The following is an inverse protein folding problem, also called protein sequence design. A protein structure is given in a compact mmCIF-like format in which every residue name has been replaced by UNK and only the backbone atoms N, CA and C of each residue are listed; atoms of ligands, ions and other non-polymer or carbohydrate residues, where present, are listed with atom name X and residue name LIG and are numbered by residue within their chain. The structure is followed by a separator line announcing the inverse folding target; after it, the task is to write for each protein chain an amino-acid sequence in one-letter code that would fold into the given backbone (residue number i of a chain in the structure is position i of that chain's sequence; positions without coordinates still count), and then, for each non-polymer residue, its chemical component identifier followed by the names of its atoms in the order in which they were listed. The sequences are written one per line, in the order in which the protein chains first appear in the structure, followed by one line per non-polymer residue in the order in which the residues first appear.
data_IF_096730766469
#
_entry.id   IF_096730766469
#
_cell.length_a   1.000
_cell.length_b   1.000
_cell.length_c   1.000
_cell.angle_alpha   90.00
_cell.angle_beta   90.00
_cell.angle_gamma   90.00
#
_symmetry.space_group_name_H-M   'P 1'
#
loop_
_entity.id
_entity.type
_entity.pdbx_description
1 polymer ?
#
# COMPACT_ATOMS: atom_id res chain seq x y z
N UNK A 1 -3.21 22.59 -3.84
CA UNK A 1 -3.73 21.71 -2.11
C UNK A 1 -2.68 21.38 -1.53
N UNK A 2 -2.51 21.52 -0.80
CA UNK A 2 -1.27 21.44 0.24
C UNK A 2 -0.94 19.91 0.27
N UNK A 3 0.20 19.14 0.15
CA UNK A 3 0.71 17.94 0.12
C UNK A 3 0.61 17.56 1.59
N UNK A 4 0.30 16.40 2.04
CA UNK A 4 -0.29 15.39 3.16
C UNK A 4 1.20 14.64 3.16
N UNK A 5 1.57 14.74 4.23
CA UNK A 5 2.22 13.81 4.61
C UNK A 5 2.79 12.96 5.94
N UNK A 6 2.71 12.08 6.15
CA UNK A 6 1.96 10.50 6.70
C UNK A 6 3.40 10.34 7.54
N UNK A 7 3.55 10.32 9.16
CA UNK A 7 4.42 10.85 10.19
C UNK A 7 3.81 8.70 10.70
N UNK A 8 4.86 8.17 10.71
CA UNK A 8 5.13 6.73 11.54
C UNK A 8 6.24 6.72 12.19
N UNK A 9 5.67 6.98 13.42
CA UNK A 9 6.76 7.01 14.89
C UNK A 9 5.84 6.29 15.88
N UNK A 10 6.29 5.51 16.86
CA UNK A 10 5.67 5.03 18.13
C UNK A 10 6.19 5.70 19.33
N UNK A 11 7.15 6.72 19.22
CA UNK A 11 8.01 7.32 20.46
C UNK A 11 7.03 8.91 20.28
N UNK A 12 6.03 9.04 21.36
CA UNK A 12 5.04 10.27 21.01
C UNK A 12 5.89 11.39 21.08
N UNK A 13 7.13 11.67 21.93
CA UNK A 13 7.66 13.16 21.77
C UNK A 13 8.20 13.21 20.76
N UNK A 14 8.66 12.45 20.11
CA UNK A 14 9.78 12.92 18.79
C UNK A 14 8.58 12.96 17.83
N UNK A 15 7.46 11.72 17.34
CA UNK A 15 6.46 11.65 16.92
C UNK A 15 5.34 13.49 16.60
N UNK A 16 5.58 13.89 17.89
CA UNK A 16 4.99 15.36 18.09
C UNK A 16 6.31 16.65 17.58
N UNK A 17 7.19 15.84 17.86
CA UNK A 17 8.32 16.96 16.89
C UNK A 17 8.19 17.59 15.72
N UNK A 18 8.26 15.92 15.23
CA UNK A 18 8.06 16.17 13.67
C UNK A 18 7.06 16.52 13.14
N UNK A 19 5.71 16.02 13.72
CA UNK A 19 4.52 16.91 13.54
C UNK A 19 5.31 18.42 13.32
N UNK A 20 5.02 18.63 14.30
CA UNK A 20 5.18 20.59 14.31
C UNK A 20 6.49 20.76 13.49
N UNK A 21 7.33 20.20 13.08
CA UNK A 21 8.33 20.87 11.93
C UNK A 21 7.96 20.69 10.51
N UNK A 22 6.92 19.74 10.71
CA UNK A 22 6.65 19.46 8.90
C UNK A 22 5.41 20.41 8.90
N UNK A 23 4.10 20.93 9.95
CA UNK A 23 3.73 21.76 10.04
C UNK A 23 4.00 23.02 9.53
N UNK A 24 4.64 23.36 10.49
CA UNK A 24 5.55 24.75 10.24
C UNK A 24 6.51 24.86 8.62
N UNK A 25 6.97 23.76 7.89
CA UNK A 25 6.98 23.58 6.63
C UNK A 25 6.04 24.23 5.76
N UNK A 26 4.67 24.16 5.61
CA UNK A 26 3.33 24.52 5.52
C UNK A 26 2.67 23.37 5.29
N UNK A 27 3.39 22.10 5.18
CA UNK A 27 2.33 20.41 4.90
C UNK A 27 0.87 20.28 6.09
N UNK A 28 0.30 19.52 5.48
CA UNK A 28 -0.34 18.72 6.26
C UNK A 28 0.29 17.51 6.91
N UNK A 29 -0.19 17.24 8.43
CA UNK A 29 0.12 15.87 8.76
C UNK A 29 -0.90 15.06 9.10
N UNK A 30 -0.60 13.40 9.23
CA UNK A 30 -1.02 12.53 9.63
C UNK A 30 0.03 11.58 10.84
N UNK A 31 -0.78 11.47 11.83
CA UNK A 31 0.24 10.87 12.57
C UNK A 31 -0.03 9.26 13.01
N UNK A 32 0.86 8.33 13.10
CA UNK A 32 0.71 7.12 13.00
C UNK A 32 1.59 6.75 14.07
N UNK A 33 1.02 6.09 15.20
CA UNK A 33 1.85 5.28 16.44
C UNK A 33 2.11 3.45 15.83
N UNK A 34 1.70 3.26 15.14
CA UNK A 34 1.90 2.16 14.65
C UNK A 34 2.11 1.18 13.63
N UNK A 35 2.17 0.39 12.99
CA UNK A 35 2.38 0.00 11.15
C UNK A 35 1.27 -0.01 10.21
N UNK A 36 0.11 -0.90 11.63
CA UNK A 36 -1.44 -0.58 11.45
C UNK A 36 -2.17 0.54 11.07
N UNK A 37 -1.97 1.24 12.11
CA UNK A 37 -2.81 3.01 11.30
C UNK A 37 -1.89 3.51 10.36
N UNK A 38 -0.35 3.39 10.15
CA UNK A 38 0.29 3.63 9.17
C UNK A 38 -0.21 3.42 7.69
N UNK A 39 -0.61 1.75 7.71
CA UNK A 39 -0.95 1.49 6.45
C UNK A 39 -2.43 1.96 6.00
N UNK A 40 -3.55 1.52 7.30
CA UNK A 40 -5.03 2.52 7.21
C UNK A 40 -4.92 3.74 6.83
N UNK A 41 -4.32 4.77 7.52
CA UNK A 41 -3.78 6.35 6.87
C UNK A 41 -3.56 6.39 5.68
N UNK A 42 -2.11 5.44 5.60
CA UNK A 42 -1.62 5.32 3.74
C UNK A 42 -2.98 5.08 2.91
N UNK A 43 -3.94 4.03 2.75
CA UNK A 43 -5.07 3.62 2.46
C UNK A 43 -6.60 4.68 2.26
N UNK A 44 -6.65 4.73 3.12
CA UNK A 44 -7.82 5.56 3.50
C UNK A 44 -7.44 7.69 3.35
N UNK A 45 -6.50 7.95 3.40
CA UNK A 45 -6.32 9.04 3.52
C UNK A 45 -5.35 10.02 2.04
N UNK A 46 -4.65 8.67 1.51
CA UNK A 46 -3.81 8.86 0.38
C UNK A 46 -2.64 10.24 0.16
N UNK A 47 -1.66 9.90 1.52
CA UNK A 47 -0.63 10.87 2.25
C UNK A 47 0.58 11.11 0.23
N UNK A 48 0.62 12.54 0.23
CA UNK A 48 1.42 12.78 -0.99
C UNK A 48 3.05 12.58 -0.55
N UNK A 49 3.64 11.64 1.06
CA UNK A 49 4.99 11.86 1.11
C UNK A 49 4.86 10.78 2.64
N UNK A 50 4.96 9.92 2.80
CA UNK A 50 5.56 8.90 3.94
C UNK A 50 6.80 9.19 5.01
N UNK A 51 7.02 9.84 5.93
CA UNK A 51 7.98 9.79 6.99
C UNK A 51 8.06 8.62 7.69
N UNK A 52 9.40 7.68 8.13
CA UNK A 52 8.56 6.22 8.65
C UNK A 52 10.13 5.90 9.49
N UNK A 53 9.36 5.65 10.83
CA UNK A 53 10.92 5.10 11.47
C UNK A 53 10.72 3.25 11.24
N UNK A 54 11.36 3.08 10.88
CA UNK A 54 12.21 1.61 11.03
C UNK A 54 11.64 0.73 12.12
N UNK A 55 12.21 1.21 13.30
CA UNK A 55 12.32 0.93 14.69
C UNK A 55 10.55 0.31 15.45
N UNK A 56 9.84 0.08 14.94
CA UNK A 56 8.79 0.25 15.11
C UNK A 56 8.06 -1.39 15.87
N UNK A 57 7.50 -1.39 17.02
CA UNK A 57 7.39 -2.37 17.98
C UNK A 57 6.70 -3.65 17.61
N UNK A 58 5.91 -3.12 16.57
CA UNK A 58 4.45 -4.49 15.93
C UNK A 58 4.66 -4.57 14.68
N UNK A 59 5.20 -4.02 13.72
CA UNK A 59 5.53 -4.13 12.41
C UNK A 59 6.47 -3.67 11.94
N UNK A 60 7.90 -4.15 11.48
CA UNK A 60 8.88 -3.65 11.02
C UNK A 60 8.62 -2.97 9.99
N UNK A 61 9.64 -1.46 10.28
CA UNK A 61 9.24 -0.37 8.86
C UNK A 61 9.63 -0.67 7.47
N UNK A 62 10.53 -2.10 7.58
CA UNK A 62 11.01 -2.73 6.32
C UNK A 62 9.62 -3.33 5.61
N UNK A 63 8.89 -3.95 6.54
CA UNK A 63 7.15 -4.44 5.81
C UNK A 63 6.65 -3.65 5.70
N UNK A 64 6.66 -2.51 6.45
CA UNK A 64 5.79 -1.27 5.88
C UNK A 64 5.78 -1.21 4.56
N UNK A 65 6.99 -0.37 3.93
CA UNK A 65 8.00 -0.18 2.57
C UNK A 65 7.54 -1.29 2.22
N UNK A 66 7.62 -2.57 1.83
CA UNK A 66 7.61 -3.37 1.28
C UNK A 66 5.38 -3.64 0.52
N UNK A 67 5.02 -3.04 1.86
CA UNK A 67 3.46 -3.27 1.89
C UNK A 67 2.91 -1.86 0.91
N UNK A 68 3.97 -0.89 1.15
CA UNK A 68 3.13 0.30 0.62
C UNK A 68 4.03 0.04 -1.12
N UNK A 69 5.03 -0.08 -0.91
CA UNK A 69 5.67 -0.70 -2.64
C UNK A 69 5.03 -1.37 -3.40
N UNK A 70 4.02 -2.20 -2.65
CA UNK A 70 3.42 -3.07 -3.64
C UNK A 70 2.19 -2.79 -4.68
N UNK A 71 1.92 -1.30 -4.40
CA UNK A 71 0.76 -0.71 -4.47
C UNK A 71 0.89 0.80 -4.93
N UNK A 72 2.34 1.36 -4.34
CA UNK A 72 2.50 3.14 -4.94
C UNK A 72 3.84 2.96 -4.63
N UNK A 73 3.97 4.12 -5.69
CA UNK A 73 5.30 4.95 -5.47
C UNK A 73 5.62 6.60 -5.08
N UNK A 74 4.49 6.26 -4.05
CA UNK A 74 4.84 7.31 -2.78
C UNK A 74 5.86 7.59 -2.64
N UNK A 75 6.52 8.59 -2.51
CA UNK A 75 7.88 8.91 -1.57
C UNK A 75 8.27 8.66 -0.54
N UNK A 76 8.92 7.72 -0.33
CA UNK A 76 8.85 6.95 1.65
C UNK A 76 10.58 7.71 2.12
N UNK A 77 10.39 8.55 2.88
CA UNK A 77 11.49 8.77 3.72
C UNK A 77 11.69 8.03 4.93
N UNK A 78 12.91 7.03 4.99
CA UNK A 78 13.16 6.72 6.34
C UNK A 78 14.06 7.18 7.42
N UNK A 79 13.51 7.40 8.51
CA UNK A 79 14.22 8.19 9.90
C UNK A 79 14.04 6.90 11.10
N UNK A 80 15.54 6.52 11.34
CA UNK A 80 15.65 5.84 12.06
C UNK A 80 16.88 5.89 12.82
N UNK A 81 16.61 5.86 13.94
CA UNK A 81 18.42 5.35 15.14
C UNK A 81 19.04 4.28 14.19
N UNK A 82 19.12 3.55 13.80
CA UNK A 82 19.81 2.66 12.84
C UNK A 82 20.76 3.50 11.58
N UNK A 83 22.06 3.34 11.70
CA UNK A 83 23.15 3.94 11.46
C UNK A 83 24.36 2.76 10.38
N UNK A 84 23.92 1.93 10.29
CA UNK A 84 24.70 1.03 9.32
C UNK A 84 24.54 0.97 8.69
N UNK A 85 25.93 0.88 7.13
CA UNK A 85 25.40 0.99 6.00
C UNK A 85 24.60 0.05 5.38
N UNK A 86 24.67 -1.18 6.06
CA UNK A 86 23.57 -2.61 6.16
C UNK A 86 22.29 -2.20 5.59
N UNK A 87 21.91 -1.68 6.97
CA UNK A 87 20.27 -1.02 7.11
C UNK A 87 19.96 0.23 6.02
N UNK A 88 21.42 0.96 5.44
CA UNK A 88 20.89 1.95 4.38
C UNK A 88 20.92 1.63 2.93
N UNK A 89 21.28 0.63 2.62
CA UNK A 89 21.65 -0.27 1.69
C UNK A 89 20.41 -1.07 0.72
N UNK A 90 19.41 -1.93 2.58
CA UNK A 90 18.06 -2.22 2.74
C UNK A 90 17.09 -1.86 2.32
N UNK A 91 17.20 -0.32 3.17
CA UNK A 91 15.69 0.33 3.23
C UNK A 91 16.01 1.01 1.42
N UNK A 92 16.92 1.78 0.34
CA UNK A 92 17.02 1.38 -0.44
C UNK A 92 16.44 0.67 -1.87
N UNK A 93 17.14 -0.64 -1.13
CA UNK A 93 16.66 -1.86 -1.98
C UNK A 93 15.05 -2.22 -1.81
N UNK A 94 14.84 -2.31 -0.68
CA UNK A 94 13.02 -2.50 -0.49
C UNK A 94 12.21 -1.50 -1.24
N UNK A 95 13.28 -0.03 -1.82
CA UNK A 95 12.26 0.98 -2.44
C UNK A 95 11.96 2.07 -1.49
N UNK A 96 12.88 2.48 -0.12
CA UNK A 96 12.77 3.64 0.60
C UNK A 96 13.66 4.98 -0.88
N UNK A 97 12.64 5.74 -0.63
CA UNK A 97 13.62 7.29 -1.60
C UNK A 97 14.67 8.11 -0.89
N UNK A 98 14.56 8.25 0.43
CA UNK A 98 15.64 8.71 0.96
C UNK A 98 15.92 7.74 2.70
N UNK A 99 16.99 8.07 3.14
CA UNK A 99 17.00 7.50 4.39
C UNK A 99 17.66 8.92 5.79
N UNK A 100 17.03 9.12 7.00
CA UNK A 100 17.97 10.33 7.64
C UNK A 100 18.27 9.07 8.82
N UNK A 101 19.34 9.46 9.31
CA UNK A 101 19.69 8.87 10.80
C UNK A 101 19.34 10.30 12.05
N UNK A 102 18.89 9.50 12.68
CA UNK A 102 18.60 10.24 14.47
C UNK A 102 20.12 10.34 15.41
N UNK A 103 20.29 11.44 15.78
CA UNK A 103 19.87 12.38 15.42
C UNK A 103 19.47 13.33 14.13
N UNK A 104 18.24 14.17 13.91
CA UNK A 104 18.39 15.12 12.66
C UNK A 104 17.86 16.49 13.28
N UNK A 105 17.78 17.53 12.23
CA UNK A 105 17.66 18.98 12.13
C UNK A 105 16.25 19.16 11.56
N UNK A 106 15.65 20.40 11.71
CA UNK A 106 14.37 20.03 11.28
C UNK A 106 15.00 21.19 9.99
N UNK A 107 16.08 21.36 9.52
CA UNK A 107 15.99 22.16 8.38
C UNK A 107 16.74 20.92 7.07
N UNK A 108 17.20 19.82 7.83
CA UNK A 108 17.51 18.52 7.23
C UNK A 108 16.06 17.86 6.61
N UNK A 109 15.23 17.27 8.02
CA UNK A 109 14.22 16.89 7.83
C UNK A 109 13.30 17.25 6.37
N UNK A 110 13.31 18.78 6.73
CA UNK A 110 12.55 19.78 5.48
C UNK A 110 13.18 19.38 4.31
N UNK A 111 14.56 19.81 3.84
CA UNK A 111 14.76 20.01 2.85
C UNK A 111 14.76 18.74 1.89
N UNK A 112 14.67 17.22 2.51
CA UNK A 112 14.91 16.06 2.17
C UNK A 112 13.29 15.84 2.13
N UNK A 113 12.35 15.81 2.62
CA UNK A 113 10.65 16.37 2.22
C UNK A 113 10.68 17.07 1.02
N UNK A 114 11.05 18.14 1.04
CA UNK A 114 10.95 18.77 -0.51
C UNK A 114 12.07 18.19 -1.50
N UNK A 115 12.66 17.61 -0.99
CA UNK A 115 13.38 16.88 -2.35
C UNK A 115 12.60 15.46 -3.05
N UNK A 116 11.94 15.03 -1.82
CA UNK A 116 11.44 13.90 -2.10
C UNK A 116 10.00 14.22 -3.00
N UNK A 117 9.14 14.96 -2.38
CA UNK A 117 8.14 15.80 -2.77
C UNK A 117 8.43 16.33 -4.56
N UNK A 118 9.31 16.64 -4.48
CA UNK A 118 9.85 17.63 -6.23
C UNK A 118 10.19 16.08 -7.41
N UNK A 119 11.25 15.43 -6.33
CA UNK A 119 11.07 14.53 -7.15
C UNK A 119 9.99 13.72 -8.02
N UNK A 120 9.02 13.13 -7.03
CA UNK A 120 7.65 12.64 -7.43
C UNK A 120 7.12 13.51 -8.19
N UNK A 121 6.89 14.63 -8.16
CA UNK A 121 6.17 15.49 -9.23
C UNK A 121 7.21 15.81 -10.44
N UNK A 122 8.47 15.32 -11.07
CA UNK A 122 9.11 15.82 -12.01
C UNK A 122 9.60 14.34 -12.76
N UNK A 123 9.16 13.64 -11.67
CA UNK A 123 9.24 11.78 -12.78
C UNK A 123 8.25 12.00 -13.83
N UNK A 124 8.97 11.39 -14.96
CA UNK A 124 8.04 11.53 -16.41
C UNK A 124 6.83 10.10 -15.93
N UNK A 125 5.69 10.78 -16.55
CA UNK A 125 4.42 9.68 -15.96
C UNK A 125 4.92 8.32 -16.59
N UNK A 126 5.63 7.31 -15.46
CA UNK A 126 5.78 5.87 -15.76
C UNK A 126 4.55 5.44 -16.40
N UNK A 127 4.39 4.51 -17.46
CA UNK A 127 2.92 4.14 -17.71
C UNK A 127 2.39 3.76 -16.63
N UNK A 128 0.92 4.02 -16.23
CA UNK A 128 0.79 3.74 -15.09
C UNK A 128 0.18 2.56 -15.00
N UNK A 129 0.94 1.86 -13.38
CA UNK A 129 0.97 0.21 -13.24
C UNK A 129 -1.03 -0.33 -13.06
N UNK A 130 -1.23 -0.33 -14.56
CA UNK A 130 -2.70 -0.99 -14.51
C UNK A 130 -2.61 -2.40 -14.98
N UNK A 131 -3.40 -3.03 -14.12
CA UNK A 131 -3.35 -4.42 -14.05
C UNK A 131 -4.47 -4.58 -14.90
N UNK A 132 -4.34 -5.74 -15.89
CA UNK A 132 -5.62 -5.75 -16.87
C UNK A 132 -5.95 -7.37 -17.06
N UNK A 133 -6.93 -7.40 -16.54
CA UNK A 133 -7.88 -9.19 -17.46
C UNK A 133 -8.87 -8.79 -17.88
N UNK A 134 -9.15 -9.15 -19.32
CA UNK A 134 -10.47 -8.68 -19.76
C UNK A 134 -11.23 -7.19 -20.11
N UNK A 135 -12.15 -7.39 -19.42
CA UNK A 135 -12.84 -5.56 -19.02
C UNK A 135 -12.28 -5.31 -17.52
N UNK A 136 -12.02 -5.93 -16.79
CA UNK A 136 -11.60 -5.79 -15.18
C UNK A 136 -9.75 -4.65 -15.46
N UNK A 137 -9.71 -3.49 -15.00
CA UNK A 137 -8.60 -2.72 -14.98
C UNK A 137 -8.27 -2.44 -13.59
N UNK A 138 -7.27 -2.20 -12.90
CA UNK A 138 -6.97 -2.33 -11.39
C UNK A 138 -5.83 -1.01 -11.74
N UNK A 139 -5.86 0.31 -11.50
CA UNK A 139 -4.99 1.08 -11.50
C UNK A 139 -4.54 0.85 -10.26
N UNK A 140 -3.24 0.71 -10.05
CA UNK A 140 -2.57 0.45 -8.64
C UNK A 140 -1.78 2.00 -8.20
N UNK A 141 -1.87 2.85 -9.18
CA UNK A 141 -1.37 4.25 -8.35
C UNK A 141 -2.38 4.95 -7.85
N UNK A 142 -3.84 4.78 -8.63
CA UNK A 142 -5.41 5.77 -8.34
C UNK A 142 -5.60 4.64 -7.41
N UNK A 143 -4.74 3.31 -7.22
CA UNK A 143 -5.88 2.54 -6.26
C UNK A 143 -7.46 2.68 -6.71
N UNK A 144 -7.65 2.59 -7.58
CA UNK A 144 -8.55 2.27 -8.21
C UNK A 144 -9.39 1.25 -9.24
N UNK A 145 -9.95 0.19 -9.32
CA UNK A 145 -10.58 -0.42 -9.97
C UNK A 145 -12.09 -0.24 -11.02
N UNK A 146 -12.03 -0.65 -11.70
CA UNK A 146 -13.13 -0.46 -13.18
C UNK A 146 -13.35 -1.47 -13.90
N UNK A 147 -14.04 -1.72 -13.42
CA UNK A 147 -15.00 -3.09 -14.50
C UNK A 147 -15.96 -2.94 -15.52
N UNK A 148 -15.70 -2.98 -17.06
CA UNK A 148 -16.23 -2.02 -18.09
C UNK A 148 -16.24 -0.52 -18.48
N UNK A 149 -15.41 -0.11 -17.20
CA UNK A 149 -15.35 1.66 -17.12
C UNK A 149 -15.91 2.03 -15.90
N UNK A 150 -17.08 1.28 -15.34
CA UNK A 150 -17.42 1.71 -14.11
C UNK A 150 -16.73 1.23 -12.80
N UNK A 151 -16.39 2.65 -12.37
CA UNK A 151 -15.52 2.49 -10.78
C UNK A 151 -16.24 1.70 -10.32
N UNK A 152 -15.47 0.49 -9.25
CA UNK A 152 -16.10 -0.40 -8.31
C UNK A 152 -15.09 0.14 -6.86
N UNK A 153 -16.30 0.49 -6.33
CA UNK A 153 -15.91 0.85 -4.56
C UNK A 153 -15.47 -0.35 -3.61
N UNK A 154 -14.15 -0.45 -3.48
CA UNK A 154 -13.39 -1.42 -2.62
C UNK A 154 -12.87 -0.95 -1.63
N UNK A 155 -12.79 -1.54 -0.77
CA UNK A 155 -12.28 -1.42 0.98
C UNK A 155 -10.66 -1.24 0.24
N UNK A 156 -9.54 -1.13 0.82
CA UNK A 156 -8.15 -1.30 0.84
C UNK A 156 -7.92 -2.57 1.02
N UNK A 157 -8.45 -3.37 1.75
CA UNK A 157 -8.09 -4.97 1.58
C UNK A 157 -9.04 -5.95 0.20
N UNK A 158 -10.12 -5.40 0.04
CA UNK A 158 -11.09 -5.92 -1.15
C UNK A 158 -9.81 -5.74 -2.60
N UNK A 159 -9.50 -3.94 -2.29
CA UNK A 159 -8.57 -3.62 -3.61
C UNK A 159 -7.32 -5.05 -3.66
N UNK A 160 -6.44 -4.81 -2.40
CA UNK A 160 -5.30 -5.84 -2.53
C UNK A 160 -5.52 -6.84 -3.14
N UNK A 161 -6.75 -7.87 -2.74
CA UNK A 161 -7.02 -9.10 -2.60
C UNK A 161 -7.36 -8.79 -4.46
N UNK A 162 -8.24 -7.72 -5.26
CA UNK A 162 -8.55 -8.12 -6.50
C UNK A 162 -7.21 -7.68 -7.66
N UNK A 163 -6.23 -7.08 -6.64
CA UNK A 163 -5.11 -6.63 -7.52
C UNK A 163 -3.97 -8.04 -7.41
N UNK A 164 -3.58 -8.75 -6.48
CA UNK A 164 -3.52 -9.85 -6.89
C UNK A 164 -4.01 -11.09 -7.15
N UNK A 165 -5.71 -11.46 -7.60
CA UNK A 165 -5.88 -12.39 -8.60
C UNK A 165 -5.84 -11.46 -9.78
N UNK A 166 -5.57 -10.42 -10.26
CA UNK A 166 -5.10 -10.18 -11.47
C UNK A 166 -4.13 -10.59 -12.08
N UNK A 167 -3.07 -9.93 -11.16
CA UNK A 167 -1.29 -9.98 -11.58
C UNK A 167 -0.98 -11.80 -11.76
N UNK A 168 -2.40 -12.36 -11.03
CA UNK A 168 -2.18 -14.06 -11.33
C UNK A 168 -3.54 -14.60 -11.95
N UNK A 169 -4.07 -13.94 -12.88
CA UNK A 169 -5.05 -14.39 -13.67
C UNK A 169 -4.97 -15.26 -14.25
N UNK A 170 -5.86 -16.44 -14.37
CA UNK A 170 -5.78 -17.86 -15.18
C UNK A 170 -5.21 -18.73 -13.95
N UNK A 171 -4.26 -18.35 -12.85
CA UNK A 171 -3.91 -19.55 -12.43
C UNK A 171 -4.71 -19.52 -11.03
N UNK A 172 -3.99 -20.57 -10.61
CA UNK A 172 -4.98 -21.31 -9.26
C UNK A 172 -3.65 -20.40 -8.38
N UNK A 173 -4.30 -20.08 -7.44
CA UNK A 173 -3.81 -19.34 -6.19
C UNK A 173 -4.33 -19.88 -5.05
N UNK A 174 -3.70 -20.66 -3.82
CA UNK A 174 -3.97 -20.83 -2.43
C UNK A 174 -4.12 -20.25 -1.73
N UNK A 175 -5.42 -20.98 -0.80
CA UNK A 175 -5.88 -20.13 0.18
C UNK A 175 -4.12 -19.00 1.02
N UNK A 176 -3.44 -20.03 1.47
CA UNK A 176 -2.40 -19.66 2.44
C UNK A 176 -1.95 -18.55 1.20
N UNK A 177 -1.35 -18.87 -0.07
CA UNK A 177 -0.80 -17.55 -0.93
C UNK A 177 -1.59 -16.56 -0.58
N UNK A 178 -2.80 -16.09 -1.03
CA UNK A 178 -3.93 -15.21 -0.44
C UNK A 178 -3.61 -14.57 0.59
N UNK A 179 -3.76 -15.38 1.67
CA UNK A 179 -3.47 -15.28 3.22
C UNK A 179 -2.22 -14.49 2.90
N UNK A 180 -1.58 -14.78 3.09
CA UNK A 180 0.43 -13.64 3.20
C UNK A 180 0.54 -12.96 2.40
N UNK A 181 -0.20 -13.16 0.77
CA UNK A 181 0.04 -11.79 0.33
C UNK A 181 -0.97 -10.79 0.40
N UNK A 182 -2.55 -10.91 0.98
CA UNK A 182 -3.12 -9.76 1.35
C UNK A 182 -3.26 -9.25 2.77
N UNK A 183 -2.73 -9.85 3.63
CA UNK A 183 -3.16 -9.81 5.18
C UNK A 183 -1.78 -9.84 5.62
N UNK A 184 -0.87 -10.60 5.25
CA UNK A 184 0.58 -10.90 6.09
C UNK A 184 1.19 -12.13 6.16
N UNK A 185 2.24 -12.43 6.90
CA UNK A 185 2.56 -13.53 8.03
C UNK A 185 1.49 -13.88 9.29
N UNK A 186 1.26 -14.60 9.69
CA UNK A 186 0.77 -15.09 10.86
C UNK A 186 -0.93 -15.09 10.60
N UNK A 187 -1.54 -14.94 9.24
CA UNK A 187 -2.86 -15.06 8.83
C UNK A 187 -2.84 -16.36 7.99
N UNK A 188 -2.13 -17.09 7.50
CA UNK A 188 -2.05 -18.31 6.61
C UNK A 188 -2.90 -19.27 6.77
N UNK A 189 -3.28 -19.52 8.30
CA UNK A 189 -4.96 -20.22 8.59
C UNK A 189 -5.97 -19.46 8.50
N UNK A 190 -6.04 -18.24 8.62
CA UNK A 190 -7.56 -17.73 8.65
C UNK A 190 -8.23 -17.28 7.30
N UNK A 191 -8.70 -18.61 6.81
CA UNK A 191 -9.56 -19.29 5.46
C UNK A 191 -10.80 -18.62 5.84
N UNK A 192 -11.11 -17.91 6.83
CA UNK A 192 -12.65 -17.69 7.11
C UNK A 192 -12.91 -16.33 6.76
N UNK A 193 -11.71 -15.49 6.89
CA UNK A 193 -11.31 -14.11 6.72
C UNK A 193 -11.40 -13.86 5.45
N UNK A 194 -10.69 -14.77 4.34
CA UNK A 194 -10.75 -14.42 3.32
C UNK A 194 -12.15 -14.97 2.40
N UNK A 195 -12.70 -16.06 2.96
CA UNK A 195 -13.97 -16.29 2.41
C UNK A 195 -15.03 -15.02 2.62
N UNK A 196 -14.83 -14.99 3.47
CA UNK A 196 -15.99 -13.54 3.62
C UNK A 196 -15.19 -12.23 2.64
N UNK A 197 -14.28 -12.08 2.42
CA UNK A 197 -13.75 -10.57 1.52
C UNK A 197 -13.81 -10.91 0.12
N UNK A 198 -13.61 -12.15 -0.23
CA UNK A 198 -13.96 -13.01 -1.97
C UNK A 198 -15.37 -12.95 -1.86
N UNK A 199 -16.41 -13.54 -0.92
CA UNK A 199 -17.53 -13.09 -1.01
C UNK A 199 -18.16 -11.66 -1.00
N UNK A 200 -17.93 -10.51 -0.57
CA UNK A 200 -18.03 -9.31 -0.74
C UNK A 200 -17.26 -9.10 -1.91
N UNK A 201 -15.99 -9.36 -2.45
CA UNK A 201 -15.79 -8.92 -3.91
C UNK A 201 -16.47 -9.43 -4.99
N UNK A 202 -16.87 -10.42 -4.94
CA UNK A 202 -17.76 -10.90 -5.71
C UNK A 202 -18.82 -10.30 -6.16
N UNK A 203 -19.87 -10.04 -4.40
CA UNK A 203 -20.72 -8.65 -4.69
C UNK A 203 -20.83 -7.67 -5.69
N UNK A 204 -19.87 -7.15 -4.91
CA UNK A 204 -19.43 -5.67 -5.44
C UNK A 204 -19.02 -5.74 -7.31
N UNK A 205 -18.49 -6.88 -7.95
CA UNK A 205 -18.52 -7.19 -9.18
C UNK A 205 -19.41 -7.54 -10.03
N UNK A 206 -20.48 -8.36 -9.39
CA UNK A 206 -21.65 -8.86 -9.83
C UNK A 206 -22.55 -7.55 -9.90
N UNK A 207 -22.34 -6.14 -8.91
CA UNK A 207 -23.21 -5.19 -9.24
C UNK A 207 -23.07 -4.99 -10.45
N UNK A 208 -22.08 -4.46 -11.18
CA UNK A 208 -21.32 -3.94 -12.07
C UNK A 208 -21.58 -5.17 -13.28
N UNK A 209 -21.56 -6.17 -13.01
CA UNK A 209 -21.95 -7.18 -14.53
C UNK A 209 -22.77 -8.26 -14.14
N UNK A 210 -23.97 -8.34 -13.68
CA UNK A 210 -25.14 -9.15 -13.51
C UNK A 210 -24.58 -10.29 -14.17
N UNK A 211 -24.82 -11.32 -13.44
CA UNK A 211 -24.82 -12.79 -13.85
C UNK A 211 -23.54 -13.46 -14.40
N UNK A 212 -22.38 -12.52 -14.44
CA UNK A 212 -21.13 -13.08 -14.51
C UNK A 212 -19.89 -13.69 -13.06
N UNK A 213 -19.23 -14.40 -13.79
CA UNK A 213 -18.67 -15.06 -12.82
C UNK A 213 -17.08 -14.79 -12.92
N UNK A 214 -16.33 -13.92 -12.22
CA UNK A 214 -14.94 -13.43 -12.27
C UNK A 214 -13.96 -13.98 -11.34
N UNK A 215 -14.38 -14.77 -10.17
CA UNK A 215 -13.87 -15.36 -9.14
C UNK A 215 -14.18 -16.92 -9.42
N UNK A 216 -13.70 -17.78 -10.05
CA UNK A 216 -13.70 -19.32 -9.46
C UNK A 216 -13.26 -19.44 -8.24
N UNK A 217 -13.81 -20.49 -7.67
CA UNK A 217 -13.43 -21.25 -6.50
C UNK A 217 -13.10 -22.84 -6.53
N UNK A 218 -11.52 -23.17 -6.46
CA UNK A 218 -11.26 -24.30 -6.69
C UNK A 218 -11.54 -25.09 -4.88
N UNK A 219 -12.13 -25.71 -5.13
CA UNK A 219 -12.56 -26.52 -3.31
C UNK A 219 -11.25 -27.55 -2.81
N UNK A 220 -11.26 -26.73 -1.72
CA UNK A 220 -10.41 -27.05 -1.36
C UNK A 220 -9.03 -26.33 -1.14
N UNK A 221 -8.08 -25.84 -2.51
CA UNK A 221 -7.31 -25.30 -3.02
C UNK A 221 -7.27 -23.96 -2.95
N UNK A 222 -8.19 -23.14 -3.42
CA UNK A 222 -7.91 -21.42 -3.50
C UNK A 222 -9.16 -20.82 -4.48
N UNK A 223 -8.76 -19.91 -5.00
CA UNK A 223 -9.26 -19.31 -6.03
C UNK A 223 -8.55 -19.37 -7.36
N UNK A 224 -9.56 -18.65 -8.44
CA UNK A 224 -8.85 -18.13 -9.69
C UNK A 224 -9.62 -17.15 -9.98
N UNK A 225 -9.07 -16.52 -11.00
CA UNK A 225 -9.24 -15.14 -11.48
C UNK A 225 -9.91 -15.75 -13.51
N UNK A 226 -11.11 -15.88 -13.53
CA UNK A 226 -11.32 -16.60 -14.79
C UNK A 226 -12.02 -15.68 -15.34
N UNK A 227 -12.65 -14.61 -14.81
CA UNK A 227 -13.43 -13.64 -15.99
C UNK A 227 -14.77 -14.13 -16.58
N UNK A 228 -15.53 -13.31 -17.56
CA UNK A 228 -17.01 -14.01 -17.68
C UNK A 228 -16.35 -14.82 -19.26
N UNK A 229 -16.87 -16.25 -19.19
CA UNK A 229 -16.82 -17.58 -20.47
C UNK A 229 -17.01 -16.46 -21.72
N UNK A 230 -16.23 -16.55 -22.30
CA UNK A 230 -16.84 -16.13 -24.13
C UNK A 230 -18.10 -16.76 -24.32
N UNK A 231 -18.78 -16.24 -25.21
CA UNK A 231 -19.94 -16.71 -25.75
C UNK A 231 -19.22 -17.58 -26.72
#
# INVERSE_FOLDING_TARGET
MRETVLIVEDEPEFASLVDLWVRQAGYLTLVAATGAQALRHFYDDHPDLVVLDVSLPTLDGWQIVERIREFSRVPILMVTARSSEADKVRGLRLGADDYITKPLSFPELVARIQAALRRAATAPPERPRRLRHRDLVVDLDEHQARLRGEVIRLTPTEFRLLAYLVEHAGQLVTHRQVLTAVWGAGYESDVHLLRMTIRNLRHKLEVVAPGESYIATEYGLGYRLTGPARP
#
